data_IF_245945171623
#
_entry.id   IF_245945171623
#
_cell.length_a   1.000
_cell.length_b   1.000
_cell.length_c   1.000
_cell.angle_alpha   90.00
_cell.angle_beta   90.00
_cell.angle_gamma   90.00
#
_symmetry.space_group_name_H-M   'P 1'
#
loop_
_entity.id
_entity.type
_entity.pdbx_description
1 polymer ?
#
# COMPACT_ATOMS: atom_id res chain seq x y z
N UNK A 1 6.14 13.37 14.39
CA UNK A 1 7.44 14.37 15.22
C UNK A 1 8.54 13.77 14.21
N UNK A 2 9.07 14.79 13.46
CA UNK A 2 10.06 14.58 12.30
C UNK A 2 11.19 13.95 12.97
N UNK A 3 11.56 12.53 12.32
CA UNK A 3 12.89 12.07 12.36
C UNK A 3 14.12 12.28 11.64
N UNK A 4 14.36 13.81 12.04
CA UNK A 4 15.85 14.44 11.20
C UNK A 4 16.76 13.91 12.50
N UNK A 5 17.49 13.19 12.24
CA UNK A 5 19.35 13.55 12.32
C UNK A 5 19.86 13.94 11.96
N UNK A 6 20.16 15.58 12.19
CA UNK A 6 20.49 16.67 11.93
C UNK A 6 21.83 16.00 12.20
N UNK A 7 22.63 15.71 11.34
CA UNK A 7 24.42 15.95 11.89
C UNK A 7 24.62 17.28 10.01
N UNK A 8 24.95 18.17 10.25
CA UNK A 8 25.55 19.71 10.35
C UNK A 8 25.86 19.56 8.42
N UNK A 9 25.55 20.76 8.36
CA UNK A 9 26.15 21.63 7.44
C UNK A 9 25.33 21.26 5.78
N UNK A 10 24.25 22.15 5.81
CA UNK A 10 23.80 22.75 4.49
C UNK A 10 23.64 21.88 3.23
N UNK A 11 22.87 21.04 3.13
CA UNK A 11 22.38 20.13 2.27
C UNK A 11 21.14 20.14 2.60
N UNK A 12 19.91 21.10 2.00
CA UNK A 12 18.56 21.46 2.01
C UNK A 12 17.78 20.00 1.36
N UNK A 13 17.66 18.81 2.25
CA UNK A 13 17.99 17.03 1.51
C UNK A 13 16.41 17.57 0.86
N UNK A 14 16.22 17.55 -0.62
CA UNK A 14 15.31 17.55 -0.50
C UNK A 14 14.28 16.30 -0.34
N UNK A 15 13.29 15.92 0.46
CA UNK A 15 12.72 14.90 0.94
C UNK A 15 12.68 13.73 -0.32
N UNK A 16 13.74 12.72 -0.31
CA UNK A 16 13.45 11.90 -1.64
C UNK A 16 12.97 10.66 -1.58
N UNK A 17 11.92 10.42 -2.10
CA UNK A 17 10.86 9.00 -2.12
C UNK A 17 12.04 7.76 -1.86
N UNK A 18 11.83 6.79 -1.62
CA UNK A 18 12.51 5.22 -1.21
C UNK A 18 12.30 5.13 -3.06
N UNK A 19 13.54 4.41 -3.24
CA UNK A 19 13.17 3.73 -4.41
C UNK A 19 13.39 1.43 -3.72
N UNK A 20 12.71 0.62 -4.21
CA UNK A 20 13.41 -0.39 -3.77
C UNK A 20 14.70 -0.55 -3.43
N UNK A 21 15.76 0.05 -3.89
CA UNK A 21 16.79 -0.30 -3.48
C UNK A 21 17.09 0.26 -1.95
N UNK A 22 17.04 1.83 -2.29
CA UNK A 22 17.00 2.54 -0.77
C UNK A 22 15.96 1.93 0.11
N UNK A 23 15.23 1.59 0.31
CA UNK A 23 14.32 0.87 1.16
C UNK A 23 15.09 -0.51 1.85
N UNK A 24 15.61 -1.34 0.66
CA UNK A 24 16.08 -2.41 1.41
C UNK A 24 17.41 -2.45 2.20
N UNK A 25 18.03 -1.08 1.95
CA UNK A 25 19.35 -0.41 2.56
C UNK A 25 19.07 0.12 4.05
N UNK A 26 18.16 0.41 3.89
CA UNK A 26 17.59 1.12 5.03
C UNK A 26 16.92 0.44 6.12
N UNK A 27 15.91 -0.89 5.37
CA UNK A 27 16.10 -2.24 6.31
C UNK A 27 16.91 -2.97 6.77
N UNK A 28 17.85 -3.21 6.17
CA UNK A 28 19.34 -3.70 6.44
C UNK A 28 20.27 -2.80 7.29
N UNK A 29 20.25 -1.55 7.31
CA UNK A 29 20.75 -0.42 8.62
C UNK A 29 20.06 -0.72 9.74
N UNK A 30 18.78 -0.64 9.41
CA UNK A 30 17.79 -0.73 10.92
C UNK A 30 18.26 -2.18 11.24
N UNK A 31 18.44 -3.79 10.93
CA UNK A 31 18.24 -4.49 11.48
C UNK A 31 16.85 -5.47 11.16
N UNK A 32 16.30 -4.75 10.45
CA UNK A 32 15.19 -5.40 9.94
C UNK A 32 14.73 -6.14 8.85
N UNK A 33 14.44 -7.65 9.06
CA UNK A 33 14.27 -8.64 8.02
C UNK A 33 15.47 -9.23 7.66
N UNK A 34 15.55 -9.75 6.90
CA UNK A 34 16.45 -10.77 6.03
C UNK A 34 16.48 -10.30 4.70
N UNK A 35 17.88 -11.22 4.02
CA UNK A 35 17.73 -11.11 2.48
C UNK A 35 16.90 -11.85 1.62
N UNK A 36 16.40 -12.52 2.22
CA UNK A 36 15.12 -13.66 1.83
C UNK A 36 13.89 -13.25 1.90
N UNK A 37 14.15 -11.46 3.11
CA UNK A 37 12.32 -11.71 3.08
C UNK A 37 12.09 -10.34 2.26
N UNK A 38 13.00 -9.59 2.13
CA UNK A 38 13.33 -7.81 1.66
C UNK A 38 12.54 -8.01 0.11
N UNK A 39 12.52 -8.95 -0.68
CA UNK A 39 11.60 -8.87 -1.93
C UNK A 39 10.28 -8.99 -1.95
N UNK A 40 9.88 -10.32 -1.11
CA UNK A 40 8.81 -10.60 -0.50
C UNK A 40 7.64 -9.48 0.21
N UNK A 41 8.65 -8.75 1.05
CA UNK A 41 8.05 -7.68 1.89
C UNK A 41 7.51 -6.14 0.68
N UNK A 42 8.56 -6.07 -0.20
CA UNK A 42 8.24 -5.35 -0.90
C UNK A 42 7.03 -5.07 -2.16
N UNK A 43 6.97 -6.38 -2.32
CA UNK A 43 6.15 -7.57 -3.87
C UNK A 43 4.64 -7.19 -3.04
N UNK A 44 4.44 -7.68 -1.30
CA UNK A 44 3.38 -7.84 -0.66
C UNK A 44 3.03 -6.17 -0.68
N UNK A 45 3.47 -5.38 -0.05
CA UNK A 45 3.42 -3.80 -0.01
C UNK A 45 2.71 -3.14 -1.40
N UNK A 46 3.38 -3.31 -2.45
CA UNK A 46 2.85 -3.39 -3.82
C UNK A 46 1.82 -3.96 -4.20
N UNK A 47 1.71 -5.07 -4.02
CA UNK A 47 0.63 -5.95 -3.96
C UNK A 47 -0.86 -5.63 -3.29
N UNK A 48 -0.76 -5.36 -2.29
CA UNK A 48 -1.82 -4.85 -1.02
C UNK A 48 -2.22 -3.24 -1.59
N UNK A 49 -1.10 -2.30 -2.00
CA UNK A 49 -1.49 -0.95 -2.36
C UNK A 49 -1.69 -0.09 -1.43
N UNK A 50 -0.62 -0.69 -0.38
CA UNK A 50 -0.17 0.90 0.62
C UNK A 50 0.87 1.26 -0.05
N UNK A 51 1.48 1.18 -0.88
CA UNK A 51 2.45 1.73 -1.82
C UNK A 51 2.37 1.84 -3.17
N UNK A 52 2.43 2.44 -4.16
CA UNK A 52 2.61 2.56 -5.45
C UNK A 52 4.02 2.61 -6.00
N UNK A 53 4.40 2.86 -7.05
CA UNK A 53 5.96 2.88 -7.64
C UNK A 53 5.66 3.63 -8.92
N UNK A 54 6.22 4.83 -9.20
CA UNK A 54 6.03 5.63 -10.09
C UNK A 54 7.25 5.53 -10.84
N UNK A 55 7.96 5.22 -12.10
CA UNK A 55 8.77 5.36 -11.99
C UNK A 55 9.81 4.26 -11.32
N UNK A 56 10.90 4.68 -10.57
CA UNK A 56 11.47 3.74 -9.33
C UNK A 56 11.22 4.04 -8.00
N UNK A 57 10.60 5.44 -8.16
CA UNK A 57 10.00 5.68 -6.80
C UNK A 57 9.30 5.16 -5.83
N UNK A 58 8.62 5.27 -4.36
CA UNK A 58 7.76 4.59 -3.93
C UNK A 58 7.24 5.48 -3.21
N UNK A 59 5.71 5.61 -3.42
CA UNK A 59 4.68 6.62 -2.95
C UNK A 59 3.61 6.16 -2.03
N UNK A 60 3.47 6.44 -0.71
CA UNK A 60 2.33 5.53 0.15
C UNK A 60 1.00 6.11 -0.86
N UNK A 61 0.34 5.92 -0.68
CA UNK A 61 -1.32 5.73 -0.86
C UNK A 61 -2.02 5.79 0.38
N UNK A 62 -3.51 6.93 -0.13
CA UNK A 62 -4.26 7.28 0.71
C UNK A 62 -4.57 5.23 2.18
N UNK A 63 -4.81 4.52 1.17
CA UNK A 63 -4.67 3.10 2.14
C UNK A 63 -3.85 3.13 2.90
N UNK A 64 -2.75 3.43 2.75
CA UNK A 64 -1.65 2.52 3.21
C UNK A 64 -1.48 4.21 4.37
N UNK A 65 -1.52 5.07 3.98
CA UNK A 65 -1.59 5.71 5.23
C UNK A 65 -2.77 5.71 6.46
N UNK A 66 -4.18 5.50 5.74
CA UNK A 66 -5.03 4.70 7.10
C UNK A 66 -4.92 3.53 7.73
N UNK A 67 -3.65 2.80 6.74
CA UNK A 67 -3.52 1.36 7.52
C UNK A 67 -2.13 1.45 8.43
N UNK A 68 -1.60 2.27 8.14
CA UNK A 68 -0.41 2.26 8.74
C UNK A 68 -0.41 3.58 9.87
N UNK A 69 -1.83 4.27 10.00
CA UNK A 69 -1.92 5.42 11.18
C UNK A 69 -3.02 4.08 12.18
N UNK A 70 -3.87 3.68 11.94
CA UNK A 70 -4.70 2.40 12.76
C UNK A 70 -3.21 1.48 13.29
N UNK A 71 -2.23 0.93 12.57
CA UNK A 71 -1.74 -0.16 13.19
C UNK A 71 -0.59 0.88 14.34
N UNK A 72 -0.44 1.75 14.09
CA UNK A 72 0.52 2.66 15.12
C UNK A 72 -0.37 3.20 16.32
N UNK A 73 -1.74 3.06 16.28
CA UNK A 73 -2.69 3.92 16.88
C UNK A 73 -2.99 2.09 17.90
N UNK A 74 -3.12 0.83 17.26
CA UNK A 74 -3.51 0.02 18.16
C UNK A 74 -2.09 -1.09 18.47
N UNK A 75 -0.91 -1.06 17.46
CA UNK A 75 0.11 -2.20 17.91
C UNK A 75 1.36 -0.91 17.76
N UNK A 76 1.28 -0.06 19.11
CA UNK A 76 1.99 0.93 18.62
C UNK A 76 4.06 0.34 19.35
N UNK A 77 3.82 -0.80 20.40
CA UNK A 77 4.85 -1.46 20.45
C UNK A 77 5.76 -2.04 19.36
N UNK A 78 4.24 -2.92 18.97
CA UNK A 78 4.84 -4.30 17.41
C UNK A 78 5.09 -3.30 16.09
N UNK A 79 5.12 -2.16 15.88
CA UNK A 79 5.44 -1.49 14.98
C UNK A 79 6.76 -0.48 14.93
N UNK A 80 7.35 -0.44 16.75
CA UNK A 80 8.32 0.16 16.65
C UNK A 80 9.56 -0.79 15.66
N UNK A 81 10.54 0.37 15.12
CA UNK A 81 11.89 -0.12 14.69
C UNK A 81 12.93 -1.30 15.33
N UNK A 82 12.85 -0.87 16.45
CA UNK A 82 13.69 -1.39 17.04
C UNK A 82 12.99 -2.94 18.04
N UNK A 83 11.61 -2.75 18.19
CA UNK A 83 10.64 -4.05 18.46
C UNK A 83 11.15 -4.95 17.14
N UNK A 84 11.06 -4.52 16.05
CA UNK A 84 11.09 -5.60 15.18
C UNK A 84 12.72 -6.15 14.45
N UNK A 85 13.76 -5.28 14.86
CA UNK A 85 15.53 -5.53 15.20
C UNK A 85 15.70 -6.42 16.08
N UNK A 86 15.05 -6.03 17.32
CA UNK A 86 15.24 -7.09 18.40
C UNK A 86 14.60 -8.55 18.12
N UNK A 87 13.81 -8.49 17.48
CA UNK A 87 12.94 -9.92 17.50
C UNK A 87 13.51 -10.78 16.62
N UNK A 88 14.14 -9.85 15.18
CA UNK A 88 15.35 -10.74 14.66
C UNK A 88 16.48 -11.25 15.01
N UNK A 89 17.34 -10.34 15.99
CA UNK A 89 18.07 -10.82 16.88
C UNK A 89 17.97 -11.76 17.88
N UNK A 90 16.81 -11.83 18.43
CA UNK A 90 16.17 -13.10 19.01
C UNK A 90 16.05 -14.26 18.62
N UNK A 91 15.67 -14.53 17.36
CA UNK A 91 15.62 -15.39 16.11
C UNK A 91 16.69 -15.95 15.90
N UNK A 92 17.61 -14.95 15.61
CA UNK A 92 18.97 -15.29 15.12
C UNK A 92 19.84 -16.35 16.54
N UNK A 93 19.55 -15.81 18.07
CA UNK A 93 19.96 -16.57 18.82
C UNK A 93 19.06 -17.89 19.21
N UNK A 94 18.00 -17.83 18.72
CA UNK A 94 16.92 -19.14 18.62
C UNK A 94 17.98 -20.17 17.48
N UNK A 95 18.54 -19.74 16.54
CA UNK A 95 19.41 -20.76 15.68
C UNK A 95 20.34 -21.10 16.12
N UNK A 96 21.29 -20.04 16.53
CA UNK A 96 22.62 -20.16 17.41
C UNK A 96 21.98 -21.29 19.10
N UNK A 97 21.07 -21.73 18.75
CA UNK A 97 20.85 -22.79 20.27
C UNK A 97 20.92 -22.27 21.43
N UNK A 98 20.93 -20.71 21.71
CA UNK A 98 21.28 -20.08 23.17
C UNK A 98 20.04 -19.64 23.70
N UNK A 99 18.60 -19.71 23.02
CA UNK A 99 17.64 -19.24 23.75
C UNK A 99 16.29 -19.92 22.65
N UNK A 100 15.53 -21.00 23.68
CA UNK A 100 14.65 -21.73 22.96
C UNK A 100 13.64 -21.25 22.77
N UNK A 101 13.25 -21.50 21.17
CA UNK A 101 12.32 -20.68 20.47
C UNK A 101 10.93 -20.25 21.58
N UNK A 102 10.25 -21.41 22.22
CA UNK A 102 9.30 -21.21 22.91
C UNK A 102 9.02 -20.53 24.26
N UNK A 103 10.25 -19.42 24.28
CA UNK A 103 10.47 -18.80 25.64
C UNK A 103 10.42 -17.55 25.03
N UNK A 104 10.79 -17.35 23.60
CA UNK A 104 10.58 -16.31 22.73
C UNK A 104 8.81 -15.71 22.35
N UNK A 105 8.28 -17.23 21.99
CA UNK A 105 6.96 -17.03 21.80
C UNK A 105 6.41 -16.53 22.81
N UNK A 106 6.29 -17.00 24.08
CA UNK A 106 5.70 -16.67 26.27
C UNK A 106 5.83 -15.47 26.32
N UNK A 107 7.19 -15.04 25.28
CA UNK A 107 7.10 -13.80 25.96
C UNK A 107 6.46 -12.32 25.08
N UNK A 108 6.01 -13.09 24.04
CA UNK A 108 5.47 -12.32 23.08
C UNK A 108 4.38 -11.99 22.90
N UNK A 109 4.01 -13.27 22.88
CA UNK A 109 1.96 -14.12 22.57
C UNK A 109 0.84 -13.17 23.88
N UNK A 110 1.41 -12.64 24.96
CA UNK A 110 0.46 -12.28 25.89
C UNK A 110 0.22 -10.37 25.64
N UNK A 111 1.16 -10.19 25.22
CA UNK A 111 0.99 -8.71 24.27
C UNK A 111 0.26 -8.44 23.31
N UNK A 112 0.59 -9.33 22.55
CA UNK A 112 0.22 -9.51 21.29
C UNK A 112 -1.26 -9.67 20.97
N UNK A 113 -1.89 -10.74 21.99
CA UNK A 113 -3.48 -10.81 22.82
C UNK A 113 -3.87 -9.61 22.96
N UNK A 114 -3.18 -9.21 23.96
CA UNK A 114 -3.80 -8.14 24.63
C UNK A 114 -4.45 -6.97 23.82
N UNK A 115 -3.06 -6.45 22.90
CA UNK A 115 -3.32 -5.76 21.99
C UNK A 115 -4.32 -6.11 21.02
N UNK A 116 -4.67 -6.98 20.34
CA UNK A 116 -5.40 -7.33 19.57
C UNK A 116 -7.07 -7.10 20.00
N UNK A 117 -7.04 -7.97 21.36
CA UNK A 117 -8.47 -7.68 21.94
C UNK A 117 -8.82 -6.41 22.54
N UNK A 118 -7.62 -5.28 22.54
CA UNK A 118 -8.29 -4.15 22.67
C UNK A 118 -8.49 -3.30 21.39
N UNK A 119 -7.99 -3.71 20.06
CA UNK A 119 -8.15 -3.20 18.77
C UNK A 119 -9.37 -3.75 18.39
N UNK A 120 -10.00 -5.25 19.03
CA UNK A 120 -11.09 -5.59 18.27
C UNK A 120 -12.25 -4.25 18.98
N UNK A 121 -11.90 -4.20 20.38
CA UNK A 121 -12.84 -3.31 21.05
C UNK A 121 -12.96 -1.68 20.42
N UNK A 122 -12.06 -1.15 20.12
CA UNK A 122 -12.05 0.18 19.97
C UNK A 122 -11.96 0.75 18.50
N UNK A 123 -11.64 -0.35 17.22
CA UNK A 123 -10.95 0.55 16.52
C UNK A 123 -12.49 0.39 15.54
N UNK A 124 -12.76 1.23 15.21
CA UNK A 124 -14.01 1.69 13.96
C UNK A 124 -13.80 0.93 12.54
N UNK A 125 -14.72 0.41 11.69
CA UNK A 125 -14.24 0.50 10.57
C UNK A 125 -14.24 1.74 9.76
N UNK A 126 -12.92 1.98 9.24
CA UNK A 126 -12.49 3.01 8.19
C UNK A 126 -12.93 2.26 6.71
N UNK A 127 -14.28 4.08 6.57
CA UNK A 127 -14.74 3.66 5.00
C UNK A 127 -13.96 4.75 4.20
N UNK A 128 -13.33 4.24 3.46
CA UNK A 128 -12.74 4.91 2.29
C UNK A 128 -13.53 5.62 1.67
N UNK A 129 -14.22 6.92 1.46
CA UNK A 129 -15.04 7.02 0.43
C UNK A 129 -14.48 6.82 -0.85
N UNK A 130 -15.19 6.37 -1.69
CA UNK A 130 -15.36 6.06 -3.35
C UNK A 130 -14.73 7.61 -3.71
N UNK A 131 -13.64 7.72 -5.03
CA UNK A 131 -13.83 8.79 -5.68
C UNK A 131 -14.91 8.64 -6.78
N UNK A 132 -16.17 9.51 -6.49
CA UNK A 132 -17.12 10.03 -7.43
C UNK A 132 -16.80 10.18 -8.99
N UNK A 133 -17.37 9.71 -9.91
CA UNK A 133 -17.14 10.20 -11.40
C UNK A 133 -18.26 10.61 -11.71
N UNK A 134 -18.13 11.06 -12.97
CA UNK A 134 -19.10 11.93 -13.69
C UNK A 134 -19.49 10.76 -14.77
N UNK A 135 -18.94 9.46 -14.94
CA UNK A 135 -19.61 8.70 -15.36
C UNK A 135 -20.80 7.68 -14.90
N UNK A 136 -21.85 7.94 -16.14
CA UNK A 136 -23.78 7.51 -15.31
C UNK A 136 -23.63 6.34 -15.69
N UNK A 137 -23.79 5.32 -14.83
CA UNK A 137 -24.55 4.10 -14.62
C UNK A 137 -25.55 3.95 -15.89
N UNK A 138 -25.47 3.00 -16.50
CA UNK A 138 -26.96 3.14 -17.70
C UNK A 138 -27.38 2.11 -17.69
N UNK A 139 -27.56 1.03 -16.14
CA UNK A 139 -28.25 0.23 -15.96
C UNK A 139 -29.30 1.29 -14.73
N UNK A 140 -29.25 2.28 -13.99
CA UNK A 140 -29.67 2.62 -12.85
C UNK A 140 -29.54 4.47 -12.60
N UNK A 141 -29.15 5.09 -13.43
CA UNK A 141 -28.71 6.54 -13.46
C UNK A 141 -27.77 6.92 -12.31
N UNK A 142 -27.40 6.19 -11.54
CA UNK A 142 -26.03 6.88 -10.46
C UNK A 142 -24.85 7.15 -11.13
N UNK A 143 -24.00 8.40 -10.85
CA UNK A 143 -22.94 8.06 -10.72
C UNK A 143 -22.05 7.33 -10.12
N UNK A 144 -21.11 6.77 -11.21
CA UNK A 144 -20.16 5.17 -11.20
C UNK A 144 -19.05 5.86 -9.83
N UNK A 145 -18.28 4.99 -9.50
CA UNK A 145 -17.10 5.27 -8.37
C UNK A 145 -16.01 4.43 -8.90
N UNK A 146 -15.01 4.98 -8.48
CA UNK A 146 -13.48 4.15 -8.84
C UNK A 146 -13.45 3.55 -7.95
N UNK A 147 -13.41 2.11 -8.04
CA UNK A 147 -12.85 1.12 -6.98
C UNK A 147 -11.67 0.16 -7.76
N UNK A 148 -11.11 -0.11 -6.68
CA UNK A 148 -9.87 -1.38 -6.89
C UNK A 148 -10.27 -2.48 -6.77
N UNK A 149 -10.09 -3.02 -7.88
CA UNK A 149 -10.13 -4.68 -8.03
C UNK A 149 -8.57 -5.57 -8.89
N UNK A 150 -8.41 -6.83 -8.57
CA UNK A 150 -7.13 -7.27 -8.57
C UNK A 150 -6.73 -6.96 -10.12
N UNK A 151 -7.14 -6.28 -10.92
CA UNK A 151 -6.78 -6.32 -12.30
C UNK A 151 -6.41 -4.07 -12.48
N UNK A 152 -6.31 -3.79 -11.14
CA UNK A 152 -6.34 -2.30 -11.25
C UNK A 152 -7.64 -1.36 -10.87
N UNK A 153 -7.75 -0.03 -11.41
CA UNK A 153 -8.97 0.91 -10.85
C UNK A 153 -9.88 0.35 -11.91
N UNK A 154 -11.17 0.51 -11.68
CA UNK A 154 -12.42 0.14 -12.35
C UNK A 154 -13.75 1.11 -12.17
N UNK A 155 -14.31 1.41 -12.61
CA UNK A 155 -15.49 2.43 -12.25
C UNK A 155 -16.60 0.99 -11.97
N UNK A 156 -17.41 1.44 -11.14
CA UNK A 156 -18.24 0.30 -10.03
C UNK A 156 -19.54 0.98 -9.68
N UNK A 157 -20.61 0.52 -10.05
CA UNK A 157 -22.10 1.62 -9.77
C UNK A 157 -22.36 1.23 -7.88
N UNK A 158 -22.07 2.20 -7.50
CA UNK A 158 -22.36 2.08 -5.89
C UNK A 158 -23.59 1.99 -5.60
N UNK A 159 -24.68 1.39 -6.14
CA UNK A 159 -25.93 0.58 -5.87
C UNK A 159 -25.94 -0.45 -5.61
N UNK A 160 -24.53 -1.56 -5.50
CA UNK A 160 -24.87 -2.60 -5.33
C UNK A 160 -24.88 -2.82 -4.19
N UNK A 161 -25.63 -4.25 -3.30
CA UNK A 161 -25.55 -5.37 -4.70
C UNK A 161 -26.54 -5.19 -5.86
N UNK A 162 -27.98 -4.72 -5.45
CA UNK A 162 -29.11 -3.97 -6.64
C UNK A 162 -28.48 -3.51 -8.19
N UNK A 163 -27.59 -2.69 -7.94
CA UNK A 163 -26.75 -2.86 -9.52
C UNK A 163 -25.30 -3.11 -9.77
N UNK A 164 -25.23 -4.10 -10.14
CA UNK A 164 -24.04 -4.50 -10.36
C UNK A 164 -22.92 -4.23 -11.23
N UNK A 165 -23.34 -3.22 -12.45
CA UNK A 165 -22.45 -2.47 -13.05
C UNK A 165 -21.31 -2.12 -13.09
N UNK A 166 -20.52 -2.46 -14.03
CA UNK A 166 -19.08 -2.15 -13.82
C UNK A 166 -18.18 -1.97 -15.46
N UNK A 167 -17.71 -1.17 -15.27
CA UNK A 167 -16.11 -0.17 -16.52
C UNK A 167 -15.17 0.00 -15.91
N UNK A 168 -14.16 -0.89 -17.60
CA UNK A 168 -12.84 -0.32 -17.47
C UNK A 168 -12.64 1.17 -16.92
N UNK A 169 -11.78 1.53 -15.85
CA UNK A 169 -11.25 3.06 -15.95
C UNK A 169 -10.52 3.27 -16.66
N UNK A 170 -10.27 4.01 -17.70
CA UNK A 170 -10.02 4.70 -18.67
C UNK A 170 -9.22 5.60 -18.44
N UNK A 171 -7.96 5.84 -18.15
CA UNK A 171 -7.56 7.12 -17.69
C UNK A 171 -7.10 7.77 -19.38
N UNK A 172 -7.65 9.26 -19.43
CA UNK A 172 -8.13 10.22 -19.95
C UNK A 172 -6.65 10.79 -20.74
N UNK A 173 -6.10 11.03 -21.44
CA UNK A 173 -4.56 12.42 -21.41
C UNK A 173 -5.28 13.41 -21.69
N UNK A 174 -6.42 13.86 -22.00
CA UNK A 174 -6.60 15.18 -22.36
C UNK A 174 -6.05 15.53 -23.98
N UNK A 175 -5.73 14.63 -24.64
CA UNK A 175 -6.20 14.73 -26.23
C UNK A 175 -6.93 14.11 -26.69
N UNK A 176 -7.92 14.64 -27.91
CA UNK A 176 -8.73 14.30 -28.61
C UNK A 176 -8.49 13.38 -29.91
N UNK A 177 -9.07 12.26 -29.99
CA UNK A 177 -8.87 11.45 -31.33
C UNK A 177 -8.33 11.91 -32.54
N UNK A 178 -8.30 12.17 -33.48
CA UNK A 178 -7.97 12.73 -34.99
C UNK A 178 -8.61 12.22 -35.67
N UNK A 179 -9.18 11.28 -35.56
CA UNK A 179 -10.04 10.09 -36.37
C UNK A 179 -11.55 10.52 -35.87
N UNK A 180 -12.07 10.56 -34.77
CA UNK A 180 -13.33 10.20 -34.45
C UNK A 180 -13.69 10.96 -33.38
N UNK A 181 -12.31 12.36 -32.88
CA UNK A 181 -12.85 13.46 -32.16
C UNK A 181 -13.23 13.06 -30.23
N UNK A 182 -12.86 11.99 -30.14
CA UNK A 182 -13.32 11.13 -28.42
C UNK A 182 -11.79 11.40 -27.97
N UNK A 183 -12.06 11.00 -26.57
CA UNK A 183 -10.41 11.08 -25.56
C UNK A 183 -9.91 10.03 -26.42
N UNK A 184 -8.33 10.17 -26.30
CA UNK A 184 -7.57 9.29 -26.02
C UNK A 184 -7.13 8.79 -24.96
N UNK A 185 -7.06 7.59 -24.38
CA UNK A 185 -6.82 6.57 -23.49
C UNK A 185 -5.54 6.11 -22.77
N UNK A 186 -5.04 5.65 -21.91
CA UNK A 186 -4.16 4.73 -21.73
C UNK A 186 -4.71 3.47 -21.31
N UNK A 187 -4.65 2.51 -22.32
CA UNK A 187 -4.96 0.99 -22.43
C UNK A 187 -3.61 0.15 -21.65
N UNK A 188 -3.78 -1.10 -21.21
CA UNK A 188 -2.79 -2.31 -21.04
C UNK A 188 -3.05 -3.68 -21.95
N UNK A 189 -2.56 -4.04 -22.62
CA UNK A 189 -2.46 -4.97 -22.92
C UNK A 189 -2.20 -6.10 -22.32
N UNK A 190 -2.59 -7.72 -22.75
CA UNK A 190 -2.86 -8.79 -21.43
C UNK A 190 -1.28 -8.47 -20.88
N UNK A 191 -0.19 -8.80 -21.71
CA UNK A 191 1.05 -8.80 -21.09
C UNK A 191 1.61 -7.11 -19.65
N UNK A 192 0.58 -6.31 -19.66
CA UNK A 192 0.93 -5.23 -18.93
C UNK A 192 1.53 -4.40 -19.22
N UNK A 193 1.98 -4.31 -20.85
CA UNK A 193 2.43 -2.70 -21.47
C UNK A 193 1.36 -2.09 -21.88
N UNK A 194 1.53 -0.46 -21.27
CA UNK A 194 0.58 0.74 -21.46
C UNK A 194 0.81 0.99 -23.25
N UNK A 195 -0.04 1.17 -23.71
CA UNK A 195 -0.13 1.91 -24.82
C UNK A 195 -1.12 2.81 -24.72
N UNK A 196 -1.28 3.62 -25.84
CA UNK A 196 -2.28 5.10 -26.03
C UNK A 196 -3.12 4.44 -27.25
N UNK A 197 -4.66 4.36 -26.98
CA UNK A 197 -6.10 4.16 -27.64
C UNK A 197 -7.06 5.07 -27.64
N UNK A 198 -7.57 4.85 -28.55
CA UNK A 198 -9.05 5.74 -28.48
C UNK A 198 -10.05 5.50 -27.51
N UNK A 199 -10.70 5.77 -27.00
CA UNK A 199 -12.13 5.03 -26.19
C UNK A 199 -12.76 4.25 -26.80
N UNK A 200 -13.09 4.18 -28.04
CA UNK A 200 -13.66 3.57 -28.73
C UNK A 200 -13.17 2.04 -29.40
N UNK A 201 -11.53 1.86 -29.11
CA UNK A 201 -11.42 0.77 -30.02
C UNK A 201 -11.13 -0.25 -28.78
#
# INVERSE_FOLDING_TARGET
RDFCLSRGLGDVYKRQHYTEATLVKTLEELGIGRPSTYAPTISIILGRRYVTKEAKNLYITEIGEVVNNMMKQSFPSIVDVNFTANMEGLLDMVEEGKVPWKEVIRNFYPDLEEAVKKAEEELETVKIEDEVTDVICEECGRNMVVKYGPHGKFLACPGFPECRNTKPYLEKIGVKCPLCGKDVVIRKTKKGRKYYGCEDN
#
